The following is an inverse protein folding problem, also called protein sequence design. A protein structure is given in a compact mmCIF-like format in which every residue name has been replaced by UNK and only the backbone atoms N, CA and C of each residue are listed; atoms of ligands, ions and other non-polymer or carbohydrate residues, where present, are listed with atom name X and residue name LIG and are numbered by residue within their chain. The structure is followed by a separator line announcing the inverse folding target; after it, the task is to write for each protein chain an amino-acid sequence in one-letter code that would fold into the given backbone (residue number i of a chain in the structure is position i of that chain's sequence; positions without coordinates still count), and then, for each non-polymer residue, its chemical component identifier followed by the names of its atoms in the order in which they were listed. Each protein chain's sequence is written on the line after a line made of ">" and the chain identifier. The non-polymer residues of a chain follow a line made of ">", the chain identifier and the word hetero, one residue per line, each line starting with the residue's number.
data_IF_311107864487
#
_entry.id   IF_311107864487
#
_cell.length_a   1.000
_cell.length_b   1.000
_cell.length_c   1.000
_cell.angle_alpha   90.00
_cell.angle_beta   90.00
_cell.angle_gamma   90.00
#
_symmetry.space_group_name_H-M   'P 1'
#
loop_
_entity.id
_entity.type
_entity.pdbx_description
1 polymer ?
#
# COMPACT_ATOMS: atom_id res chain seq x y z
N UNK A 1 75.55 10.58 -7.67
CA UNK A 1 76.44 9.45 -8.68
C UNK A 1 74.90 8.74 -8.76
N UNK A 2 74.38 8.12 -9.97
CA UNK A 2 75.17 8.42 -11.32
C UNK A 2 73.93 8.10 -12.66
N UNK A 3 73.62 8.98 -13.27
CA UNK A 3 73.87 9.05 -14.77
C UNK A 3 73.30 7.93 -15.48
N UNK A 4 72.41 7.87 -16.38
CA UNK A 4 72.52 8.51 -17.53
C UNK A 4 71.43 8.93 -18.32
N UNK A 5 70.60 9.69 -19.36
CA UNK A 5 71.30 10.15 -20.54
C UNK A 5 71.09 9.52 -21.61
N UNK A 6 69.86 10.40 -22.59
CA UNK A 6 69.86 10.38 -23.96
C UNK A 6 69.81 9.15 -24.72
N UNK A 7 69.11 9.34 -26.20
CA UNK A 7 68.94 10.41 -27.24
C UNK A 7 67.61 9.91 -27.69
N UNK A 8 67.10 10.59 -28.33
CA UNK A 8 67.26 10.90 -29.64
C UNK A 8 67.49 10.07 -30.87
N UNK A 9 66.41 10.39 -32.12
CA UNK A 9 66.20 11.22 -32.88
C UNK A 9 65.43 9.98 -34.25
N UNK A 10 64.41 11.62 -34.40
CA UNK A 10 64.08 11.77 -36.07
C UNK A 10 63.62 10.63 -37.07
N UNK A 11 62.40 11.45 -37.97
CA UNK A 11 62.24 11.67 -39.16
C UNK A 11 60.51 10.83 -39.86
N UNK A 12 59.73 12.03 -39.87
CA UNK A 12 59.36 12.43 -41.32
C UNK A 12 58.66 11.23 -41.90
N UNK A 13 57.55 11.45 -42.12
CA UNK A 13 56.32 11.49 -44.00
C UNK A 13 55.92 9.98 -44.39
N UNK A 14 54.42 9.53 -43.92
CA UNK A 14 53.73 9.66 -45.15
C UNK A 14 52.30 9.65 -44.97
N UNK A 15 51.36 10.64 -45.33
CA UNK A 15 50.19 10.58 -45.73
C UNK A 15 48.75 9.13 -45.80
N UNK A 16 47.47 9.90 -45.49
CA UNK A 16 46.51 9.33 -46.17
C UNK A 16 45.74 8.47 -45.87
N UNK A 17 44.62 8.06 -44.60
CA UNK A 17 43.38 8.32 -45.34
C UNK A 17 42.24 8.58 -44.23
N UNK A 18 41.10 9.32 -44.97
CA UNK A 18 39.89 9.86 -44.20
C UNK A 18 39.48 8.85 -44.23
N UNK A 19 38.68 8.42 -42.78
CA UNK A 19 37.03 7.89 -42.71
C UNK A 19 36.20 8.55 -41.57
N UNK A 20 35.33 8.85 -41.93
CA UNK A 20 34.54 9.31 -41.12
C UNK A 20 34.11 8.44 -40.43
N UNK A 21 34.24 8.36 -38.89
CA UNK A 21 33.52 8.01 -37.61
C UNK A 21 32.03 9.01 -37.66
N UNK A 22 31.11 8.39 -37.74
CA UNK A 22 30.05 8.70 -37.76
C UNK A 22 29.54 8.60 -36.09
N UNK A 23 28.95 9.50 -35.72
CA UNK A 23 28.63 10.05 -34.59
C UNK A 23 27.61 9.08 -33.77
N UNK A 24 27.63 8.07 -32.70
CA UNK A 24 27.09 7.15 -32.33
C UNK A 24 26.19 8.00 -31.35
N UNK A 25 24.98 8.22 -31.84
CA UNK A 25 24.15 8.87 -30.95
C UNK A 25 24.03 8.01 -29.58
N UNK A 26 24.07 8.59 -28.78
CA UNK A 26 23.51 8.22 -27.43
C UNK A 26 22.05 7.94 -27.57
N UNK A 27 21.34 6.67 -26.67
CA UNK A 27 20.36 5.88 -26.65
C UNK A 27 19.86 6.29 -25.59
N UNK A 28 19.60 7.98 -25.11
CA UNK A 28 18.26 7.76 -24.48
C UNK A 28 17.74 6.37 -23.78
N UNK A 29 18.01 6.16 -22.54
CA UNK A 29 17.22 5.39 -21.77
C UNK A 29 15.53 5.99 -21.73
N UNK A 30 14.46 4.64 -22.67
CA UNK A 30 13.23 4.97 -22.94
C UNK A 30 12.73 4.84 -21.50
N UNK A 31 11.74 5.69 -21.02
CA UNK A 31 11.13 5.95 -19.60
C UNK A 31 10.76 4.51 -19.43
N UNK A 32 11.31 4.04 -18.40
CA UNK A 32 10.78 2.81 -17.81
C UNK A 32 9.16 3.07 -17.15
N UNK A 33 8.16 2.08 -18.67
CA UNK A 33 6.85 1.91 -18.36
C UNK A 33 6.86 1.82 -16.70
N UNK A 34 5.90 2.63 -16.33
CA UNK A 34 5.62 3.27 -15.10
C UNK A 34 4.84 1.45 -14.35
N UNK A 35 5.23 1.04 -14.05
CA UNK A 35 4.59 -0.25 -13.86
C UNK A 35 3.15 -0.15 -12.62
N UNK A 36 1.67 0.19 -13.52
CA UNK A 36 1.02 0.93 -12.68
C UNK A 36 0.57 -0.26 -11.68
N UNK A 37 1.11 0.01 -10.11
CA UNK A 37 1.02 -0.62 -9.16
C UNK A 37 -0.35 -0.42 -8.90
N UNK A 38 -1.11 -1.07 -8.41
CA UNK A 38 -2.57 -1.47 -8.53
C UNK A 38 -3.16 -0.84 -6.69
N UNK A 39 -3.52 0.17 -6.46
CA UNK A 39 -3.36 1.06 -5.43
C UNK A 39 -4.04 0.02 -4.33
N UNK A 40 -3.60 0.12 -2.79
CA UNK A 40 -3.40 -0.73 -1.96
C UNK A 40 -5.01 0.25 -1.26
N UNK A 41 -5.69 -0.73 -0.62
CA UNK A 41 -7.12 -0.09 -0.02
C UNK A 41 -7.46 -0.79 1.29
N UNK A 42 -7.63 -0.19 2.24
CA UNK A 42 -7.17 -0.59 3.69
C UNK A 42 -8.74 -0.89 4.16
N UNK A 43 -8.91 -1.73 4.68
CA UNK A 43 -10.30 -2.22 4.87
C UNK A 43 -10.19 -1.99 6.29
N UNK A 44 -11.80 -1.46 7.37
CA UNK A 44 -12.05 -1.33 8.66
C UNK A 44 -12.95 -2.13 8.95
N UNK A 45 -13.11 -2.65 10.66
CA UNK A 45 -13.31 -3.57 10.81
C UNK A 45 -15.37 -3.77 10.19
N UNK A 46 -16.26 -2.49 10.27
CA UNK A 46 -17.03 -2.55 9.71
C UNK A 46 -17.59 -3.23 8.45
N UNK A 47 -16.50 -3.28 7.51
CA UNK A 47 -16.98 -3.49 6.10
C UNK A 47 -16.94 -5.50 5.79
N UNK A 48 -16.07 -5.55 7.01
CA UNK A 48 -15.91 -7.17 7.29
C UNK A 48 -17.07 -7.83 7.70
N UNK A 49 -17.76 -7.09 8.73
CA UNK A 49 -18.93 -7.26 9.79
C UNK A 49 -20.12 -7.26 8.53
N UNK A 50 -20.36 -6.41 7.92
CA UNK A 50 -21.24 -6.43 6.58
C UNK A 50 -21.09 -7.55 5.82
N UNK A 51 -20.00 -8.23 5.50
CA UNK A 51 -19.74 -9.11 4.63
C UNK A 51 -20.47 -10.21 4.90
N UNK A 52 -20.61 -10.49 6.19
CA UNK A 52 -21.10 -11.67 7.01
C UNK A 52 -22.04 -11.63 7.92
N UNK A 53 -22.90 -10.64 7.95
CA UNK A 53 -23.63 -10.10 9.06
C UNK A 53 -24.71 -11.00 8.23
N UNK A 54 -25.90 -11.00 8.96
CA UNK A 54 -27.65 -11.06 8.33
C UNK A 54 -28.39 -9.60 8.10
N UNK A 55 -28.24 -8.71 8.76
CA UNK A 55 -29.34 -7.90 8.95
C UNK A 55 -29.28 -6.64 7.61
N UNK A 56 -28.15 -6.20 6.70
CA UNK A 56 -28.93 -5.44 5.65
C UNK A 56 -27.97 -6.10 4.28
N UNK A 57 -29.05 -6.36 3.26
CA UNK A 57 -28.64 -7.21 2.21
C UNK A 57 -27.91 -6.29 1.18
N UNK A 58 -28.27 -4.82 1.61
CA UNK A 58 -27.30 -3.85 0.11
C UNK A 58 -26.17 -4.57 0.75
N UNK A 59 -26.04 -3.80 1.97
CA UNK A 59 -24.53 -3.59 2.62
C UNK A 59 -23.87 -4.42 2.51
N UNK A 60 -24.51 -5.75 2.76
CA UNK A 60 -23.62 -7.27 2.21
C UNK A 60 -22.97 -7.18 0.97
N UNK A 61 -24.19 -6.99 -0.15
CA UNK A 61 -23.31 -6.81 -1.65
C UNK A 61 -23.09 -6.26 -1.56
N UNK A 62 -22.83 -5.07 -1.24
CA UNK A 62 -21.45 -4.31 -1.29
C UNK A 62 -20.05 -4.58 -1.33
N UNK A 63 -20.22 -4.91 0.39
CA UNK A 63 -18.97 -5.41 1.34
C UNK A 63 -18.29 -6.60 0.35
N UNK A 64 -19.15 -7.65 0.46
CA UNK A 64 -18.64 -9.04 -0.38
C UNK A 64 -17.94 -8.60 -1.97
N UNK A 65 -18.57 -7.68 -2.72
CA UNK A 65 -18.22 -7.30 -3.64
C UNK A 65 -16.62 -6.69 -3.54
N UNK A 66 -16.48 -6.08 -2.81
CA UNK A 66 -15.45 -4.89 -2.43
C UNK A 66 -14.07 -5.96 -2.04
N UNK A 67 -14.63 -6.39 -1.15
CA UNK A 67 -13.77 -7.51 -0.92
C UNK A 67 -12.78 -8.48 -1.83
N UNK A 68 -14.06 -9.21 -2.37
CA UNK A 68 -13.64 -9.91 -3.60
C UNK A 68 -12.34 -9.44 -4.56
N UNK A 69 -13.42 -8.27 -4.81
CA UNK A 69 -12.55 -7.42 -5.59
C UNK A 69 -10.78 -7.24 -5.38
N UNK A 70 -10.93 -6.57 -4.14
CA UNK A 70 -9.27 -6.19 -3.89
C UNK A 70 -8.70 -7.30 -3.13
N UNK A 71 -9.22 -8.79 -3.04
CA UNK A 71 -8.66 -9.90 -2.40
C UNK A 71 -7.98 -10.52 -3.91
N UNK A 72 -8.83 -10.50 -4.80
CA UNK A 72 -8.66 -10.79 -6.17
C UNK A 72 -7.14 -10.26 -7.22
N UNK A 73 -7.53 -8.63 -7.09
CA UNK A 73 -6.38 -7.97 -7.37
C UNK A 73 -5.15 -7.73 -6.54
N UNK A 74 -4.90 -8.64 -5.21
CA UNK A 74 -3.79 -8.46 -4.02
C UNK A 74 -3.84 -6.73 -3.68
N UNK A 75 -4.80 -6.44 -3.89
CA UNK A 75 -5.04 -4.94 -3.57
C UNK A 75 -5.42 -4.61 -2.00
N UNK A 76 -6.35 -5.41 -1.54
CA UNK A 76 -6.64 -5.37 0.20
C UNK A 76 -5.33 -5.64 1.03
N UNK A 77 -5.79 -4.72 1.88
CA UNK A 77 -4.85 -4.08 3.48
C UNK A 77 -6.04 -4.71 4.24
N UNK A 78 -5.52 -5.36 5.87
CA UNK A 78 -5.92 -5.30 6.65
C UNK A 78 -5.29 -4.97 7.89
N UNK A 79 -5.33 -4.60 9.05
CA UNK A 79 -4.43 -4.98 10.19
C UNK A 79 -4.37 -6.13 11.68
N UNK A 80 -4.06 -6.48 12.37
CA UNK A 80 -4.32 -7.39 13.40
C UNK A 80 -5.02 -6.82 13.94
N UNK A 81 -5.71 -5.55 14.16
CA UNK A 81 -6.54 -5.11 14.94
C UNK A 81 -7.92 -5.39 14.41
N UNK A 82 -7.73 -5.00 13.19
CA UNK A 82 -9.13 -5.12 12.33
C UNK A 82 -9.26 -6.76 12.59
N UNK A 83 -8.56 -7.73 12.21
CA UNK A 83 -9.22 -9.24 12.22
C UNK A 83 -8.87 -9.55 13.72
N UNK A 84 -8.56 -8.78 14.88
CA UNK A 84 -9.05 -9.13 15.70
C UNK A 84 -10.65 -8.67 16.71
N UNK A 85 -10.77 -7.51 15.94
CA UNK A 85 -11.96 -6.81 16.41
C UNK A 85 -13.18 -7.67 15.55
N UNK A 86 -13.46 -7.99 14.29
CA UNK A 86 -13.91 -8.67 13.30
C UNK A 86 -14.10 -10.11 13.85
N UNK A 87 -13.04 -10.84 14.85
CA UNK A 87 -13.35 -11.93 15.16
C UNK A 87 -14.59 -11.73 16.58
N UNK A 88 -14.83 -10.97 17.07
CA UNK A 88 -14.86 -10.21 18.43
C UNK A 88 -16.62 -10.26 17.95
N UNK A 89 -16.82 -9.47 16.87
CA UNK A 89 -17.77 -8.76 16.30
C UNK A 89 -18.54 -9.71 15.65
N UNK A 90 -17.62 -10.69 14.62
CA UNK A 90 -18.75 -11.99 14.36
C UNK A 90 -19.60 -12.80 14.75
N UNK A 91 -18.78 -13.26 15.73
CA UNK A 91 -18.76 -14.11 17.18
C UNK A 91 -19.84 -13.49 18.02
N UNK A 92 -20.10 -12.31 18.11
CA UNK A 92 -21.12 -11.65 18.99
C UNK A 92 -22.27 -11.76 17.77
N UNK A 93 -22.08 -11.68 16.46
CA UNK A 93 -23.38 -11.70 15.95
C UNK A 93 -24.18 -13.30 15.88
N UNK A 94 -23.50 -13.97 16.07
CA UNK A 94 -23.61 -15.72 16.40
C UNK A 94 -23.04 -16.29 14.91
N UNK A 95 -21.98 -15.96 14.40
CA UNK A 95 -21.70 -16.84 13.60
C UNK A 95 -20.56 -17.68 14.53
N UNK A 96 -20.54 -19.12 14.01
CA UNK A 96 -19.51 -20.09 14.73
C UNK A 96 -17.96 -19.51 14.63
N UNK A 97 -17.55 -19.89 15.80
CA UNK A 97 -15.93 -19.08 15.55
C UNK A 97 -15.35 -20.28 14.69
N UNK A 98 -15.93 -21.76 14.45
CA UNK A 98 -14.55 -22.09 13.77
C UNK A 98 -14.57 -21.31 12.06
N UNK A 99 -15.86 -21.02 12.01
CA UNK A 99 -16.55 -20.23 10.39
C UNK A 99 -15.72 -18.83 10.39
N UNK A 100 -15.48 -17.97 11.70
CA UNK A 100 -15.15 -16.91 11.56
C UNK A 100 -13.65 -17.01 11.63
N UNK A 101 -12.87 -17.76 11.97
CA UNK A 101 -11.25 -18.35 11.64
C UNK A 101 -11.07 -18.70 10.53
N UNK A 102 -12.24 -18.80 9.54
CA UNK A 102 -11.48 -19.66 8.07
C UNK A 102 -11.59 -18.07 7.58
N UNK A 103 -12.97 -17.06 7.98
CA UNK A 103 -12.76 -15.80 7.36
C UNK A 103 -11.32 -15.06 7.64
N UNK A 104 -10.76 -15.02 9.00
CA UNK A 104 -9.31 -14.54 9.38
C UNK A 104 -8.48 -15.37 8.15
N UNK A 105 -8.53 -16.65 8.39
CA UNK A 105 -7.24 -17.50 7.25
C UNK A 105 -7.33 -16.77 6.14
N UNK A 106 -8.51 -16.63 5.86
CA UNK A 106 -8.75 -16.29 4.12
C UNK A 106 -7.90 -14.78 4.37
N UNK A 107 -8.50 -13.63 5.23
CA UNK A 107 -8.20 -12.34 5.07
C UNK A 107 -6.69 -12.39 5.97
N UNK A 108 -6.02 -13.13 6.17
CA UNK A 108 -4.63 -13.38 6.86
C UNK A 108 -4.14 -13.12 5.54
N UNK A 109 -3.96 -14.00 4.61
CA UNK A 109 -3.66 -14.10 3.10
C UNK A 109 -2.80 -13.15 2.01
N UNK A 110 -3.99 -12.09 2.82
CA UNK A 110 -3.67 -10.64 2.14
C UNK A 110 -2.33 -9.69 2.56
N UNK A 111 -2.24 -8.57 2.04
CA UNK A 111 -1.77 -7.59 2.90
C UNK A 111 -2.01 -7.00 4.83
N UNK A 112 -1.40 -7.52 5.78
CA UNK A 112 -1.56 -7.04 6.65
C UNK A 112 -0.25 -6.34 7.41
N UNK A 113 -0.81 -5.27 8.31
CA UNK A 113 -0.08 -4.78 8.60
C UNK A 113 -0.32 -5.12 10.75
N UNK A 114 0.95 -5.37 11.18
CA UNK A 114 1.14 -5.53 12.40
C UNK A 114 0.71 -4.01 13.15
N UNK A 115 -0.25 -4.26 14.27
CA UNK A 115 -0.18 -3.32 15.25
C UNK A 115 1.20 -3.24 16.22
N UNK A 116 2.18 -1.99 15.95
CA UNK A 116 2.90 -1.77 16.78
C UNK A 116 3.08 -1.11 17.54
N UNK A 117 3.69 -1.18 18.69
CA UNK A 117 3.93 -0.01 19.31
C UNK A 117 4.28 2.01 18.63
N UNK A 118 4.86 1.63 17.90
CA UNK A 118 5.34 3.21 17.11
C UNK A 118 3.31 3.39 16.41
N UNK A 119 2.57 2.50 16.29
CA UNK A 119 1.64 2.61 15.72
C UNK A 119 0.86 3.42 16.25
N UNK A 120 0.64 2.69 17.57
CA UNK A 120 -0.11 3.23 18.89
C UNK A 120 0.18 4.80 18.69
N UNK A 121 1.37 4.82 19.23
CA UNK A 121 1.56 5.90 19.79
C UNK A 121 1.56 7.26 18.80
N UNK A 122 1.70 6.88 17.36
CA UNK A 122 1.30 7.67 16.27
C UNK A 122 -0.32 7.90 16.26
N UNK A 123 -0.85 7.09 16.70
CA UNK A 123 -2.13 7.02 16.32
C UNK A 123 -3.15 7.69 17.56
N UNK A 124 -2.24 8.00 18.62
CA UNK A 124 -2.27 8.95 20.17
C UNK A 124 -1.87 10.46 19.48
N UNK A 125 -1.26 10.68 18.48
CA UNK A 125 -0.52 11.92 18.03
C UNK A 125 -1.57 12.26 17.15
N UNK A 126 -2.15 11.62 16.20
CA UNK A 126 -3.04 11.66 15.35
C UNK A 126 -4.88 12.28 16.32
N UNK A 127 -5.43 10.87 16.81
CA UNK A 127 -5.97 11.40 17.67
C UNK A 127 -6.38 12.87 18.50
N UNK A 128 -5.18 13.33 19.00
CA UNK A 128 -5.02 14.64 19.83
C UNK A 128 -4.68 15.41 18.75
N UNK A 129 -4.53 15.68 17.15
CA UNK A 129 -4.62 16.64 16.60
C UNK A 129 -5.72 16.92 15.60
N UNK A 130 -6.37 15.48 15.72
CA UNK A 130 -7.11 15.81 14.32
C UNK A 130 -8.60 15.40 15.26
N UNK A 131 -8.96 15.02 16.45
CA UNK A 131 -10.43 14.50 17.40
C UNK A 131 -10.77 13.43 16.60
N UNK A 132 -10.04 12.93 15.88
CA UNK A 132 -10.58 10.85 15.84
C UNK A 132 -10.69 10.29 16.86
N UNK A 133 -11.59 9.07 16.70
CA UNK A 133 -11.23 8.15 18.03
C UNK A 133 -10.04 7.62 17.84
N UNK A 134 -9.15 6.84 18.74
CA UNK A 134 -8.11 6.40 19.12
C UNK A 134 -8.14 5.18 18.04
N UNK A 135 -9.44 4.30 18.16
CA UNK A 135 -9.34 3.36 17.39
C UNK A 135 -9.48 3.69 15.55
N UNK A 136 -10.20 4.62 15.25
CA UNK A 136 -9.97 5.48 13.93
C UNK A 136 -8.84 5.93 13.48
N UNK A 137 -7.78 6.83 14.55
CA UNK A 137 -6.90 7.27 14.43
C UNK A 137 -6.00 5.79 14.23
N UNK A 138 -5.85 4.93 15.05
CA UNK A 138 -5.05 3.57 14.75
C UNK A 138 -5.04 2.85 13.56
N UNK A 139 -6.71 2.59 12.69
CA UNK A 139 -7.16 2.47 11.34
C UNK A 139 -6.22 3.39 10.17
N UNK A 140 -6.48 4.87 10.57
CA UNK A 140 -5.59 5.56 9.48
C UNK A 140 -4.03 5.34 9.83
N UNK A 141 -3.40 5.54 10.69
CA UNK A 141 -1.94 5.36 10.48
C UNK A 141 -1.55 3.89 10.40
N UNK A 142 -2.48 2.53 10.68
CA UNK A 142 -2.10 1.41 9.84
C UNK A 142 -2.57 1.62 8.03
N UNK A 143 -3.54 2.03 7.84
CA UNK A 143 -3.51 2.15 6.53
C UNK A 143 -2.46 2.89 5.87
N UNK A 144 -2.06 4.35 6.23
CA UNK A 144 -0.93 5.36 5.93
C UNK A 144 0.61 4.26 6.00
N UNK A 145 0.69 3.42 7.14
CA UNK A 145 2.20 2.79 7.02
C UNK A 145 2.19 1.54 6.05
N UNK A 146 1.14 1.00 5.66
CA UNK A 146 1.13 0.05 4.47
C UNK A 146 1.36 1.15 2.93
N UNK A 147 0.97 2.50 2.57
CA UNK A 147 1.07 2.85 1.76
C UNK A 147 -0.22 3.02 1.16
N UNK A 148 -1.47 2.84 1.77
CA UNK A 148 -2.73 2.97 1.43
C UNK A 148 -3.05 4.58 1.48
N UNK A 149 -3.61 4.83 0.38
CA UNK A 149 -4.37 6.33 0.02
C UNK A 149 -5.95 6.40 0.82
N UNK A 150 -6.23 5.24 0.68
CA UNK A 150 -7.43 5.52 1.12
C UNK A 150 -7.98 4.12 2.18
N UNK A 151 -9.25 4.40 2.98
CA UNK A 151 -9.33 3.35 4.34
C UNK A 151 -11.21 3.20 3.59
N UNK A 152 -11.58 1.87 3.44
CA UNK A 152 -13.11 1.89 3.52
C UNK A 152 -13.83 1.79 4.72
N UNK A 153 -14.82 2.78 5.41
CA UNK A 153 -14.85 2.85 6.56
C UNK A 153 -16.07 3.50 6.49
N UNK A 154 -17.35 3.26 7.37
CA UNK A 154 -18.91 3.41 7.67
C UNK A 154 -18.80 4.34 8.50
N UNK A 155 -18.19 4.20 9.85
CA UNK A 155 -17.78 5.14 11.01
C UNK A 155 -17.11 6.29 10.89
N UNK A 156 -16.59 6.65 9.82
CA UNK A 156 -15.38 7.39 10.05
C UNK A 156 -16.15 9.03 8.62
N UNK A 157 -16.00 9.80 8.65
CA UNK A 157 -16.33 10.99 7.79
C UNK A 157 -16.27 10.78 6.54
N UNK A 158 -16.86 10.71 5.50
CA UNK A 158 -16.88 9.91 4.16
C UNK A 158 -16.40 11.65 3.60
N UNK A 159 -15.07 11.31 2.70
CA UNK A 159 -14.24 12.28 1.71
C UNK A 159 -14.04 13.51 2.47
N UNK A 160 -13.60 12.51 3.89
CA UNK A 160 -12.43 13.50 4.86
C UNK A 160 -10.93 12.98 4.66
N UNK A 161 -10.13 13.95 4.58
CA UNK A 161 -8.33 13.44 4.59
C UNK A 161 -7.97 13.87 5.64
N UNK A 162 -7.22 12.55 6.01
CA UNK A 162 -5.84 12.49 7.31
C UNK A 162 -4.85 12.29 6.92
N UNK A 163 -3.62 13.26 6.64
CA UNK A 163 -2.19 12.90 6.27
C UNK A 163 -2.16 12.13 5.23
N UNK A 164 -3.55 12.76 3.77
CA UNK A 164 -3.17 11.80 2.34
C UNK A 164 -3.78 10.37 2.33
N UNK A 165 -4.65 10.15 3.58
CA UNK A 165 -5.25 8.82 3.87
C UNK A 165 -6.58 9.46 3.43
N UNK A 166 -7.74 8.74 2.20
CA UNK A 166 -9.07 9.42 2.49
C UNK A 166 -9.97 8.33 3.16
N UNK A 167 -11.03 8.61 3.69
CA UNK A 167 -12.08 8.00 3.72
C UNK A 167 -12.86 8.02 2.92
N UNK A 168 -13.04 6.67 2.49
CA UNK A 168 -14.23 5.96 1.62
C UNK A 168 -15.54 5.31 2.13
N UNK A 169 -16.59 5.70 2.19
CA UNK A 169 -17.82 4.87 3.12
C UNK A 169 -18.25 4.45 1.83
N UNK A 170 -18.59 2.89 1.90
CA UNK A 170 -19.15 1.99 0.21
C UNK A 170 -20.20 2.02 0.49
N UNK A 171 -21.20 3.08 1.68
CA UNK A 171 -22.67 2.73 1.65
C UNK A 171 -23.10 3.62 1.62
N UNK A 172 -22.76 5.00 1.35
CA UNK A 172 -22.96 6.44 1.28
C UNK A 172 -23.51 6.70 0.04
N UNK A 173 -24.33 5.56 -1.28
CA UNK A 173 -24.57 5.94 -2.09
C UNK A 173 -26.39 5.59 -2.35
#
# INVERSE_FOLDING_TARGET
>A
MARSRQASSRSSSQELQVRSRRAVRGSSPSPTASRIVAERRFFDTNVLVYAHGADEPQKKKTARKLIATHLSEQTAVFSTQVLQEYFVAATRLGLPAEVVQQHVATYAQANVVQVTTELILAAIDLHRLHKLSFWDALIVRSARSAGCSVVFSEDMKHGQSYEGVLIENPFSR
#
